data_IF_018707480910
#
_entry.id   IF_018707480910
#
_cell.length_a   1.000
_cell.length_b   1.000
_cell.length_c   1.000
_cell.angle_alpha   90.00
_cell.angle_beta   90.00
_cell.angle_gamma   90.00
#
_symmetry.space_group_name_H-M   'P 1'
#
loop_
_entity.id
_entity.type
_entity.pdbx_description
1 polymer ?
#
# COMPACT_ATOMS: atom_id res chain seq x y z
N UNK A 1 -7.63 6.75 -26.92
CA UNK A 1 -6.20 7.66 -27.14
C UNK A 1 -5.18 6.61 -27.12
N UNK A 2 -4.48 7.01 -28.09
CA UNK A 2 -3.01 6.35 -28.81
C UNK A 2 -2.16 6.01 -28.32
N UNK A 3 -1.90 5.86 -26.83
CA UNK A 3 -0.65 5.68 -26.27
C UNK A 3 -0.30 3.77 -25.99
N UNK A 4 0.87 3.76 -26.43
CA UNK A 4 0.71 2.00 -26.21
C UNK A 4 2.33 2.30 -24.87
N UNK A 5 2.08 1.18 -24.51
CA UNK A 5 2.95 0.74 -23.15
C UNK A 5 4.54 0.43 -23.61
N UNK A 6 5.56 1.15 -23.62
CA UNK A 6 6.62 0.64 -23.82
C UNK A 6 7.44 -0.32 -23.01
N UNK A 7 6.93 -0.01 -21.97
CA UNK A 7 8.04 -0.97 -21.13
C UNK A 7 7.09 -0.69 -19.67
N UNK A 8 6.88 -1.57 -18.37
CA UNK A 8 5.79 -2.16 -17.60
C UNK A 8 7.41 -2.52 -16.13
N UNK A 9 7.90 -0.99 -15.71
CA UNK A 9 8.97 -0.68 -14.99
C UNK A 9 8.13 -1.66 -13.37
N UNK A 10 7.22 -1.94 -13.19
CA UNK A 10 6.90 -2.14 -11.87
C UNK A 10 7.67 -4.18 -11.97
N UNK A 11 7.42 -4.79 -13.29
CA UNK A 11 8.20 -6.07 -12.82
C UNK A 11 9.46 -6.12 -13.10
N UNK A 12 10.64 -5.13 -13.13
CA UNK A 12 12.27 -4.60 -12.94
C UNK A 12 12.43 -4.03 -11.33
N UNK A 13 11.50 -2.91 -11.35
CA UNK A 13 11.56 -2.28 -9.78
C UNK A 13 10.71 -2.37 -8.95
N UNK A 14 11.40 -2.94 -7.24
CA UNK A 14 10.27 -2.81 -6.76
C UNK A 14 10.81 -1.59 -6.07
N UNK A 15 9.25 -0.87 -5.71
CA UNK A 15 9.46 0.36 -5.37
C UNK A 15 8.17 -0.13 -4.51
N UNK A 16 8.25 1.02 -3.00
CA UNK A 16 6.98 1.18 -2.02
C UNK A 16 6.45 2.19 -2.83
N UNK A 17 5.26 2.26 -3.49
CA UNK A 17 4.50 3.33 -4.15
C UNK A 17 3.52 3.91 -3.16
N UNK A 18 2.94 3.04 -1.54
CA UNK A 18 1.85 3.69 -1.17
C UNK A 18 2.41 2.88 0.35
N UNK A 19 2.22 3.71 1.21
CA UNK A 19 2.54 3.37 2.87
C UNK A 19 2.10 3.99 3.79
N UNK A 20 1.23 3.40 4.88
CA UNK A 20 1.23 4.20 5.94
C UNK A 20 2.39 4.87 6.92
N UNK A 21 2.48 6.09 6.64
CA UNK A 21 3.98 6.43 7.61
C UNK A 21 3.56 6.64 9.45
N UNK A 22 3.66 6.68 10.16
CA UNK A 22 3.60 7.06 11.30
C UNK A 22 4.88 7.51 12.22
N UNK A 23 5.16 8.31 13.22
CA UNK A 23 6.41 8.74 14.14
C UNK A 23 6.53 7.21 15.10
N UNK A 24 7.38 6.99 15.35
CA UNK A 24 8.11 5.85 16.41
C UNK A 24 7.03 6.21 18.02
N UNK A 25 7.10 7.26 18.40
CA UNK A 25 6.66 7.82 19.05
C UNK A 25 4.63 7.85 19.39
N UNK A 26 4.29 7.54 18.06
CA UNK A 26 2.88 7.50 17.95
C UNK A 26 2.99 5.91 18.39
N UNK A 27 3.87 4.75 17.93
CA UNK A 27 3.59 3.25 18.32
C UNK A 27 3.55 3.19 19.51
N UNK A 28 4.40 3.67 20.19
CA UNK A 28 4.78 3.83 21.55
C UNK A 28 3.92 4.16 22.20
N UNK A 29 3.31 5.57 22.25
CA UNK A 29 2.44 6.13 23.13
C UNK A 29 0.82 5.79 22.76
N UNK A 30 0.71 5.15 21.77
CA UNK A 30 -0.94 4.92 21.37
C UNK A 30 -0.85 3.99 20.17
N UNK A 31 -0.46 2.58 20.30
CA UNK A 31 -0.39 1.77 19.76
C UNK A 31 -1.81 1.71 18.96
N UNK A 32 -2.99 1.54 19.83
CA UNK A 32 -4.17 0.96 19.43
C UNK A 32 -4.60 2.14 18.36
N UNK A 33 -4.66 3.42 18.52
CA UNK A 33 -4.85 4.23 17.11
C UNK A 33 -4.31 3.61 16.16
N UNK A 34 -2.42 3.35 15.64
CA UNK A 34 -2.07 2.94 15.24
C UNK A 34 -2.46 2.17 14.65
N UNK A 35 -3.17 0.85 15.43
CA UNK A 35 -3.82 -0.49 14.90
C UNK A 35 -4.97 -0.29 14.27
N UNK A 36 -6.34 0.67 14.42
CA UNK A 36 -6.87 0.59 14.04
C UNK A 36 -7.09 1.45 12.65
N UNK A 37 -5.91 2.52 12.53
CA UNK A 37 -5.89 2.80 11.17
C UNK A 37 -4.89 1.79 10.41
N UNK A 38 -4.06 0.98 10.85
CA UNK A 38 -4.07 -0.05 10.07
C UNK A 38 -4.80 -1.01 9.82
N UNK A 39 -5.20 -1.55 10.71
CA UNK A 39 -6.95 -1.97 10.26
C UNK A 39 -8.06 -1.66 9.08
N UNK A 40 -8.16 -0.47 9.59
CA UNK A 40 -9.03 0.62 8.67
C UNK A 40 -8.25 0.68 6.95
N UNK A 41 -6.90 0.07 6.63
CA UNK A 41 -6.46 0.48 5.38
C UNK A 41 -6.39 -0.80 4.84
N UNK A 42 -6.48 -2.25 5.83
CA UNK A 42 -6.45 -3.53 5.28
C UNK A 42 -7.87 -3.67 5.05
N UNK A 43 -8.86 -2.83 5.88
CA UNK A 43 -10.06 -3.15 5.50
C UNK A 43 -10.37 -2.21 4.26
N UNK A 44 -10.21 -1.25 3.75
CA UNK A 44 -10.08 -0.41 2.91
C UNK A 44 -9.58 -1.24 1.49
N UNK A 45 -8.27 -2.05 1.42
CA UNK A 45 -7.64 -2.45 0.46
C UNK A 45 -9.13 -4.08 -0.21
N UNK A 46 -9.43 -4.77 1.02
CA UNK A 46 -10.37 -5.50 0.55
C UNK A 46 -11.83 -5.09 0.43
N UNK A 47 -12.14 -4.21 0.82
CA UNK A 47 -13.09 -3.78 0.28
C UNK A 47 -12.81 -3.17 -1.34
N UNK A 48 -12.30 -2.29 -1.86
CA UNK A 48 -11.70 -2.23 -3.16
C UNK A 48 -11.84 -3.47 -4.35
N UNK A 49 -10.75 -4.04 -3.20
CA UNK A 49 -10.38 -5.45 -4.00
C UNK A 49 -12.30 -6.58 -4.74
N UNK A 50 -13.12 -6.60 -3.73
CA UNK A 50 -14.44 -6.96 -3.52
C UNK A 50 -15.59 -6.19 -3.72
N UNK A 51 -15.56 -5.32 -3.98
CA UNK A 51 -16.66 -4.04 -4.27
C UNK A 51 -16.53 -3.63 -5.35
N UNK A 52 -16.24 -3.80 -6.90
CA UNK A 52 -15.95 -2.81 -8.05
C UNK A 52 -16.81 -2.16 -8.46
N UNK A 53 -18.24 -2.24 -8.27
CA UNK A 53 -18.91 -0.79 -8.52
C UNK A 53 -18.49 0.32 -7.28
N UNK A 54 -18.51 -0.26 -6.64
CA UNK A 54 -18.71 0.82 -5.28
C UNK A 54 -17.48 1.26 -5.45
N UNK A 55 -15.91 0.85 -5.35
CA UNK A 55 -14.33 0.83 -6.21
C UNK A 55 -14.63 1.95 -7.46
N UNK A 56 -14.95 1.33 -8.43
CA UNK A 56 -15.31 2.79 -9.70
C UNK A 56 -15.91 3.76 -9.18
N UNK A 57 -17.02 4.00 -8.82
CA UNK A 57 -17.46 5.22 -8.15
C UNK A 57 -16.56 6.18 -7.48
N UNK A 58 -15.81 5.50 -6.09
CA UNK A 58 -15.56 6.21 -5.98
C UNK A 58 -13.99 6.91 -6.62
N UNK A 59 -13.09 5.98 -7.43
CA UNK A 59 -12.22 6.25 -8.49
C UNK A 59 -12.93 7.60 -9.55
N UNK A 60 -13.78 6.89 -10.07
CA UNK A 60 -14.76 8.28 -10.90
C UNK A 60 -14.77 9.34 -9.95
N UNK A 61 -15.01 9.70 -8.86
CA UNK A 61 -15.70 10.88 -7.78
C UNK A 61 -13.81 11.47 -7.82
N UNK A 62 -12.72 10.74 -7.56
CA UNK A 62 -11.71 11.37 -7.16
C UNK A 62 -10.10 11.54 -8.23
N UNK A 63 -10.48 10.51 -9.22
CA UNK A 63 -9.72 10.87 -10.37
C UNK A 63 -10.59 12.15 -11.20
N UNK A 64 -11.78 12.61 -11.41
CA UNK A 64 -12.77 13.32 -11.89
C UNK A 64 -12.45 12.87 -13.24
N UNK A 65 -12.87 11.66 -13.72
CA UNK A 65 -13.22 11.05 -15.01
C UNK A 65 -14.47 9.90 -14.88
N UNK A 66 -15.25 10.10 -15.89
CA UNK A 66 -16.21 9.33 -15.79
C UNK A 66 -16.31 8.18 -17.63
N UNK A 67 -15.58 8.48 -17.78
CA UNK A 67 -15.25 7.40 -18.96
C UNK A 67 -15.02 5.92 -18.48
N UNK A 68 -15.86 5.15 -18.88
CA UNK A 68 -15.82 3.30 -17.84
C UNK A 68 -14.67 2.76 -18.35
N UNK A 69 -14.01 2.84 -19.79
CA UNK A 69 -12.73 2.18 -20.10
C UNK A 69 -11.90 2.71 -19.46
N UNK A 70 -11.52 3.89 -19.38
CA UNK A 70 -10.81 4.50 -18.47
C UNK A 70 -10.90 4.11 -16.88
N UNK A 71 -11.65 3.73 -16.39
CA UNK A 71 -12.06 3.72 -14.93
C UNK A 71 -11.39 2.18 -14.66
N UNK A 72 -12.67 1.17 -15.45
CA UNK A 72 -12.24 -0.35 -15.71
C UNK A 72 -10.71 -0.23 -16.02
N UNK A 73 -10.11 0.37 -16.44
CA UNK A 73 -8.51 -0.10 -16.79
C UNK A 73 -7.96 0.10 -15.45
N UNK A 74 -8.38 1.69 -14.86
CA UNK A 74 -7.73 1.82 -13.59
C UNK A 74 -7.78 0.93 -12.10
N UNK A 75 -9.22 0.33 -12.05
CA UNK A 75 -9.46 -0.40 -11.20
C UNK A 75 -9.01 -1.31 -11.63
N UNK A 76 -8.75 -2.47 -12.20
CA UNK A 76 -8.02 -3.41 -12.78
C UNK A 76 -6.58 -3.25 -12.49
N UNK A 77 -5.57 -2.01 -12.44
CA UNK A 77 -4.11 -1.80 -12.58
C UNK A 77 -4.26 -1.53 -10.76
N UNK A 78 -5.54 -1.01 -10.15
CA UNK A 78 -5.06 -0.94 -8.58
C UNK A 78 -5.43 -2.60 -8.13
N UNK A 79 -6.18 -2.61 -8.56
CA UNK A 79 -6.84 -4.45 -7.88
C UNK A 79 -5.17 -5.09 -8.19
N UNK A 80 -4.57 -5.15 -8.78
CA UNK A 80 -3.41 -6.02 -9.46
C UNK A 80 -1.88 -5.50 -8.24
N UNK A 81 -2.03 -4.10 -7.79
CA UNK A 81 -0.88 -3.67 -7.17
C UNK A 81 -1.37 -3.66 -6.02
N UNK A 82 -2.66 -3.56 -5.43
CA UNK A 82 -3.31 -3.97 -3.75
C UNK A 82 -2.81 -5.09 -3.25
N UNK A 83 -1.93 -5.61 -1.97
CA UNK A 83 -1.16 -6.25 -1.85
C UNK A 83 -2.78 -7.10 -0.84
N UNK A 84 -2.88 -7.75 -1.01
CA UNK A 84 -4.26 -8.38 0.26
C UNK A 84 -3.86 -8.48 1.45
N UNK A 85 -2.50 -8.92 1.40
CA UNK A 85 -1.74 -9.23 3.28
C UNK A 85 -0.61 -8.13 2.93
N UNK A 86 -0.76 -6.93 3.10
CA UNK A 86 0.57 -5.75 3.24
C UNK A 86 1.20 -5.83 4.35
N UNK A 87 1.93 -6.75 4.25
CA UNK A 87 3.11 -6.54 4.72
C UNK A 87 4.11 -5.54 4.25
N UNK A 88 5.10 -4.57 4.91
CA UNK A 88 5.99 -3.44 4.51
C UNK A 88 6.73 -4.22 3.59
N UNK A 89 7.46 -3.77 2.79
CA UNK A 89 8.23 -4.05 1.93
C UNK A 89 9.85 -3.19 2.67
N UNK A 90 10.53 -3.91 2.77
CA UNK A 90 11.93 -3.66 2.45
C UNK A 90 13.17 -3.25 1.45
N UNK A 91 12.69 -4.46 0.74
CA UNK A 91 13.48 -4.67 -0.67
C UNK A 91 12.85 -3.40 -1.37
N UNK A 92 13.90 -2.43 -2.02
CA UNK A 92 13.26 -1.34 -3.03
C UNK A 92 13.78 -0.09 -1.97
N UNK A 93 13.77 -0.18 -0.85
CA UNK A 93 14.29 1.07 0.33
C UNK A 93 15.79 1.38 0.05
N UNK A 94 16.40 0.79 -0.65
CA UNK A 94 17.87 0.66 -1.16
C UNK A 94 18.14 2.09 -1.76
N UNK A 95 17.18 2.09 -2.60
CA UNK A 95 17.15 3.36 -4.26
C UNK A 95 16.77 4.85 -2.94
N UNK A 96 15.88 4.61 -2.33
CA UNK A 96 15.43 5.77 -1.47
C UNK A 96 16.44 6.25 -0.34
N UNK A 97 17.21 5.23 -0.03
CA UNK A 97 18.70 5.32 1.00
C UNK A 97 19.43 6.31 0.28
N UNK A 98 19.93 5.53 -0.91
CA UNK A 98 20.60 6.33 -1.63
C UNK A 98 20.46 8.05 -2.04
N UNK A 99 18.88 8.08 -2.32
CA UNK A 99 18.46 9.09 -2.42
C UNK A 99 18.55 10.18 -1.44
N UNK A 100 18.37 9.67 -0.27
CA UNK A 100 18.07 10.62 0.88
C UNK A 100 19.90 10.76 1.88
N UNK A 101 20.63 9.88 1.20
CA UNK A 101 22.15 9.81 1.82
C UNK A 101 22.47 10.69 1.33
N UNK A 102 22.18 11.56 0.26
CA UNK A 102 23.19 12.61 -0.76
C UNK A 102 22.34 14.11 0.34
N UNK A 103 21.26 14.14 0.74
CA UNK A 103 21.36 15.31 1.71
C UNK A 103 21.20 14.61 3.33
N UNK A 104 21.48 13.54 3.76
CA UNK A 104 21.35 12.84 4.99
C UNK A 104 22.24 11.96 5.33
N UNK A 105 22.99 12.07 5.31
CA UNK A 105 24.75 11.22 5.31
C UNK A 105 24.53 10.42 6.12
N UNK A 106 24.06 10.55 7.42
CA UNK A 106 23.57 9.78 8.98
C UNK A 106 22.54 8.92 8.60
N UNK A 107 22.12 8.66 7.63
CA UNK A 107 20.76 7.42 7.24
C UNK A 107 21.82 6.22 6.80
N UNK A 108 22.59 6.31 6.02
CA UNK A 108 23.72 5.05 6.02
C UNK A 108 24.47 4.09 7.53
N UNK A 109 24.15 4.90 8.79
CA UNK A 109 23.76 4.34 9.82
C UNK A 109 22.71 3.35 10.35
N UNK A 110 21.75 3.31 9.55
CA UNK A 110 20.57 2.49 9.06
C UNK A 110 20.16 2.15 8.92
N UNK A 111 19.34 0.79 9.06
CA UNK A 111 19.34 -0.23 8.07
C UNK A 111 17.68 0.10 7.58
N UNK A 112 16.98 -0.55 6.22
CA UNK A 112 15.47 -0.44 6.44
C UNK A 112 14.85 -0.71 7.15
N UNK A 113 15.22 -1.90 7.66
CA UNK A 113 13.91 -2.78 8.53
C UNK A 113 14.05 -1.72 9.88
N UNK A 114 14.72 -1.02 10.33
CA UNK A 114 14.40 0.31 11.71
C UNK A 114 13.76 0.81 10.81
N UNK A 115 13.26 1.06 9.49
CA UNK A 115 12.27 1.89 9.28
C UNK A 115 10.55 1.58 8.68
N UNK A 116 10.31 -0.04 8.84
CA UNK A 116 9.45 -0.52 8.96
C UNK A 116 8.62 -1.54 10.41
N UNK A 117 7.19 -1.60 10.48
CA UNK A 117 7.03 -2.17 11.54
C UNK A 117 6.13 -3.07 10.90
N UNK A 118 6.16 -4.33 11.09
CA UNK A 118 5.90 -5.91 10.35
C UNK A 118 4.84 -6.22 11.58
N UNK A 119 4.17 -6.19 12.72
CA UNK A 119 4.12 -6.76 14.03
C UNK A 119 2.21 -6.00 13.79
N UNK A 120 1.78 -5.05 13.38
CA UNK A 120 0.72 -4.78 12.92
C UNK A 120 0.12 -6.11 12.15
N UNK A 121 0.33 -5.89 10.70
CA UNK A 121 -0.12 -6.87 10.00
C UNK A 121 0.28 -8.49 10.19
N UNK A 122 1.30 -8.55 10.87
CA UNK A 122 1.31 -9.82 11.21
C UNK A 122 0.45 -10.29 12.41
N UNK A 123 -0.08 -9.42 13.58
CA UNK A 123 -0.88 -9.72 14.40
C UNK A 123 -2.59 -9.71 13.54
N UNK A 124 -2.95 -8.89 12.81
CA UNK A 124 -4.14 -9.06 12.09
C UNK A 124 -4.40 -10.40 10.84
N UNK A 125 -2.94 -10.89 10.28
CA UNK A 125 -2.58 -11.98 9.73
C UNK A 125 -3.54 -12.89 10.50
N UNK A 126 -2.47 -13.28 11.99
CA UNK A 126 -2.32 -14.20 12.31
C UNK A 126 -3.70 -14.93 13.25
N UNK A 127 -4.45 -13.18 13.68
CA UNK A 127 -5.79 -13.46 14.16
C UNK A 127 -7.00 -13.98 13.10
N UNK A 128 -6.28 -14.13 11.81
CA UNK A 128 -7.91 -14.41 10.88
C UNK A 128 -8.45 -13.22 10.20
N UNK A 129 -8.14 -12.30 10.82
CA UNK A 129 -8.74 -11.19 10.73
C UNK A 129 -8.52 -10.89 8.96
N UNK A 130 -7.59 -10.58 8.64
CA UNK A 130 -7.49 -10.57 7.07
C UNK A 130 -8.17 -11.29 6.24
N UNK A 131 -8.14 -12.60 6.28
CA UNK A 131 -8.66 -13.90 5.93
C UNK A 131 -10.26 -13.64 5.67
N UNK A 132 -10.60 -12.94 6.44
CA UNK A 132 -12.22 -13.54 6.82
C UNK A 132 -12.70 -12.16 6.08
N UNK A 133 -11.98 -11.26 5.25
CA UNK A 133 -12.72 -9.92 4.81
C UNK A 133 -12.55 -10.33 3.33
N UNK A 134 -12.25 -11.38 2.53
CA UNK A 134 -12.23 -12.47 1.37
C UNK A 134 -13.12 -13.41 1.37
N UNK A 135 -13.58 -13.97 3.03
CA UNK A 135 -14.43 -15.11 2.94
C UNK A 135 -15.66 -14.57 2.39
N UNK A 136 -16.31 -15.43 1.76
CA UNK A 136 -18.19 -15.25 1.63
C UNK A 136 -18.14 -14.00 0.46
N UNK A 137 -17.67 -13.67 -0.36
CA UNK A 137 -17.81 -12.81 -1.24
C UNK A 137 -17.27 -13.34 -3.02
#
# INVERSE_FOLDING_TARGET
MGFKVLFDARKEVVYPSMSVVTRRRNIQEDRDTVMRMVRSHVEGIAYFKTHKDFSMKVLSKYLRVNDRELLEGSYEIFKQDFISVPYPITKGLEATYDYVAQTRPEIRNRKPEDFVDPSFIAELDKSGFIKRLYEGK
#
